data_IF_143721132766
#
_entry.id   IF_143721132766
#
_cell.length_a   1.000
_cell.length_b   1.000
_cell.length_c   1.000
_cell.angle_alpha   90.00
_cell.angle_beta   90.00
_cell.angle_gamma   90.00
#
_symmetry.space_group_name_H-M   'P 1'
#
loop_
_entity.id
_entity.type
_entity.pdbx_description
1 polymer ?
#
# COMPACT_ATOMS: atom_id res chain seq x y z
N UNK A 1 -9.86 -3.97 13.71
CA UNK A 1 -9.22 -4.95 13.32
C UNK A 1 -8.56 -6.21 14.11
N UNK A 2 -8.36 -6.51 15.32
CA UNK A 2 -7.44 -7.32 15.60
C UNK A 2 -6.83 -8.52 15.17
N UNK A 3 -5.91 -9.06 15.45
CA UNK A 3 -5.28 -10.46 15.02
C UNK A 3 -6.64 -11.73 15.18
N UNK A 4 -6.83 -12.24 14.19
CA UNK A 4 -8.02 -12.63 13.65
C UNK A 4 -7.85 -13.76 15.01
N UNK A 5 -8.93 -13.71 15.56
CA UNK A 5 -9.26 -14.81 16.81
C UNK A 5 -9.12 -16.19 16.24
N UNK A 6 -9.03 -17.43 17.11
CA UNK A 6 -9.12 -18.20 16.79
C UNK A 6 -10.69 -18.86 16.36
N UNK A 7 -10.96 -19.88 15.77
CA UNK A 7 -12.86 -19.72 15.49
C UNK A 7 -13.38 -19.81 16.58
N UNK A 8 -13.23 -19.64 17.87
CA UNK A 8 -14.06 -19.57 19.32
C UNK A 8 -13.43 -18.13 20.02
N UNK A 9 -13.18 -17.02 19.12
CA UNK A 9 -12.61 -16.11 19.70
C UNK A 9 -11.42 -15.63 20.48
N UNK A 10 -10.69 -17.06 20.86
CA UNK A 10 -9.33 -16.81 21.69
C UNK A 10 -8.12 -16.65 20.72
N UNK A 11 -7.24 -15.78 21.89
CA UNK A 11 -5.77 -16.23 21.18
C UNK A 11 -5.39 -17.30 21.35
N UNK A 12 -4.44 -18.00 20.59
CA UNK A 12 -3.68 -18.78 20.17
C UNK A 12 -2.50 -18.63 20.93
N UNK A 13 -2.33 -19.78 21.42
CA UNK A 13 -0.56 -19.85 22.18
C UNK A 13 0.14 -18.70 22.04
N UNK A 14 0.43 -18.79 20.53
CA UNK A 14 1.42 -18.20 19.70
C UNK A 14 1.23 -16.95 20.33
N UNK A 15 0.19 -16.30 19.41
CA UNK A 15 -0.51 -14.69 20.09
C UNK A 15 -0.66 -14.22 21.61
N UNK A 16 -0.56 -15.35 22.40
CA UNK A 16 -0.57 -14.75 24.02
C UNK A 16 1.12 -14.46 23.92
N UNK A 17 2.02 -15.61 23.61
CA UNK A 17 3.28 -15.31 23.97
C UNK A 17 3.62 -14.00 23.08
N UNK A 18 3.27 -13.39 22.41
CA UNK A 18 3.95 -12.55 21.14
C UNK A 18 3.26 -11.05 22.12
N UNK A 19 2.31 -10.70 22.47
CA UNK A 19 1.59 -10.06 23.21
C UNK A 19 2.40 -9.81 24.90
N UNK A 20 2.50 -10.98 25.65
CA UNK A 20 3.60 -10.87 26.94
C UNK A 20 4.52 -10.39 26.28
N UNK A 21 5.64 -11.12 25.16
CA UNK A 21 6.94 -10.37 24.93
C UNK A 21 6.76 -8.91 24.54
N UNK A 22 5.74 -8.40 23.76
CA UNK A 22 5.60 -6.45 23.40
C UNK A 22 5.23 -6.47 24.86
N UNK A 23 4.38 -6.66 25.97
CA UNK A 23 4.28 -5.91 26.70
C UNK A 23 5.00 -5.56 27.78
N UNK A 24 5.80 -6.78 27.73
CA UNK A 24 7.04 -6.36 28.71
C UNK A 24 8.43 -5.83 28.34
N UNK A 25 8.79 -5.98 26.67
CA UNK A 25 9.46 -4.65 26.49
C UNK A 25 9.26 -3.29 26.73
N UNK A 26 10.77 -2.34 26.46
CA UNK A 26 10.74 -1.29 27.23
C UNK A 26 9.74 -0.30 25.65
N UNK A 27 9.06 0.49 26.71
CA UNK A 27 8.66 1.66 25.46
C UNK A 27 9.17 1.69 24.49
N UNK A 28 10.33 2.43 24.64
CA UNK A 28 11.26 3.19 23.58
C UNK A 28 11.77 2.04 22.73
N UNK A 29 11.91 1.28 23.19
CA UNK A 29 12.19 -0.50 22.13
C UNK A 29 11.31 -0.89 20.92
N UNK A 30 10.16 -0.49 21.05
CA UNK A 30 9.16 -0.45 19.95
C UNK A 30 9.27 0.02 18.61
N UNK A 31 9.78 -0.70 17.94
CA UNK A 31 9.54 -0.68 16.64
C UNK A 31 8.44 -0.84 15.62
N UNK A 32 7.29 -0.27 15.39
CA UNK A 32 5.79 -0.45 14.68
C UNK A 32 6.22 -0.96 13.15
N UNK A 33 7.32 -0.39 12.34
CA UNK A 33 8.27 -0.24 11.25
C UNK A 33 9.09 -1.43 11.43
N UNK A 34 9.03 -2.60 12.02
CA UNK A 34 10.13 -3.52 11.57
C UNK A 34 9.11 -4.69 11.02
N UNK A 35 9.29 -5.38 9.99
CA UNK A 35 8.83 -6.32 8.95
C UNK A 35 8.57 -7.27 9.91
N UNK A 36 9.50 -7.55 10.35
CA UNK A 36 9.49 -8.73 11.37
C UNK A 36 8.06 -9.03 12.12
N UNK A 37 7.87 -8.07 12.60
CA UNK A 37 6.13 -7.96 13.36
C UNK A 37 5.19 -8.09 12.80
N UNK A 38 5.45 -7.89 11.27
CA UNK A 38 4.11 -8.36 10.31
C UNK A 38 3.90 -10.29 10.32
N UNK A 39 5.36 -10.43 10.50
CA UNK A 39 5.61 -12.11 10.07
C UNK A 39 4.77 -12.57 11.63
N UNK A 40 5.62 -12.08 12.84
CA UNK A 40 5.12 -12.88 14.12
C UNK A 40 4.06 -12.51 14.85
N UNK A 41 2.88 -11.90 13.73
CA UNK A 41 1.72 -11.22 14.27
C UNK A 41 1.86 -10.18 15.30
N UNK A 42 3.16 -9.54 15.97
CA UNK A 42 3.51 -8.85 17.16
C UNK A 42 2.70 -6.92 16.81
N UNK A 43 2.88 -6.68 15.59
CA UNK A 43 2.50 -5.47 15.01
C UNK A 43 0.87 -5.27 15.89
N UNK A 44 0.70 -5.75 16.08
CA UNK A 44 -1.26 -5.54 16.89
C UNK A 44 -1.08 -5.35 17.59
N UNK A 45 -0.35 -5.97 18.47
CA UNK A 45 0.30 -5.55 20.46
C UNK A 45 1.42 -4.35 20.08
N UNK A 46 1.43 -3.89 19.56
CA UNK A 46 2.95 -3.13 19.44
C UNK A 46 2.08 -2.09 18.93
N UNK A 47 0.80 -1.59 18.32
CA UNK A 47 -0.19 -0.57 18.26
C UNK A 47 -1.08 -0.68 18.93
N UNK A 48 -1.36 -1.80 19.80
CA UNK A 48 -2.43 -1.98 20.86
C UNK A 48 -1.76 -0.70 21.68
N UNK A 49 -0.44 -1.73 22.24
CA UNK A 49 0.59 -0.16 23.54
C UNK A 49 0.75 0.80 23.12
N UNK A 50 1.02 1.60 22.03
CA UNK A 50 1.44 2.34 21.32
C UNK A 50 0.68 3.54 22.07
N UNK A 51 -1.27 3.18 21.24
CA UNK A 51 -1.82 4.45 21.26
C UNK A 51 -2.36 3.98 22.65
N UNK A 52 -2.24 3.46 23.68
CA UNK A 52 -2.70 3.53 25.09
C UNK A 52 -1.09 4.26 25.99
N UNK A 53 -0.03 4.24 25.51
CA UNK A 53 0.90 4.34 26.59
C UNK A 53 1.48 5.39 25.93
N UNK A 54 2.13 5.34 24.17
CA UNK A 54 2.45 6.51 23.58
C UNK A 54 1.99 6.58 22.47
N UNK A 55 1.10 7.72 22.29
CA UNK A 55 0.32 7.65 20.61
C UNK A 55 1.60 8.36 19.58
N UNK A 56 2.21 8.99 20.19
CA UNK A 56 3.09 9.84 18.86
C UNK A 56 4.89 9.59 19.33
N UNK A 57 4.95 8.32 18.90
CA UNK A 57 5.92 7.29 19.69
C UNK A 57 7.31 7.40 18.44
N UNK A 58 8.69 8.07 18.96
CA UNK A 58 10.07 7.74 17.99
C UNK A 58 10.41 6.82 18.29
N UNK A 59 10.73 6.71 16.68
CA UNK A 59 12.16 5.63 16.35
C UNK A 59 13.51 6.41 16.00
N UNK A 60 14.15 5.68 16.66
CA UNK A 60 15.40 6.54 15.96
C UNK A 60 16.00 6.03 14.54
N UNK A 61 17.03 6.50 14.62
CA UNK A 61 17.61 5.62 13.11
C UNK A 61 18.28 4.63 13.35
N UNK A 62 18.87 4.31 14.55
CA UNK A 62 19.47 3.21 15.28
C UNK A 62 18.42 1.83 15.25
N UNK A 63 17.76 2.10 15.34
CA UNK A 63 16.40 1.08 15.22
C UNK A 63 15.26 0.81 14.04
N UNK A 64 15.98 1.68 13.11
CA UNK A 64 15.16 1.99 11.80
C UNK A 64 16.46 1.51 10.86
N UNK A 65 16.09 0.65 9.48
CA UNK A 65 16.40 0.36 8.11
C UNK A 65 16.17 1.66 7.39
N UNK A 66 15.30 2.37 7.91
CA UNK A 66 14.15 3.64 7.10
C UNK A 66 14.88 5.20 7.55
N UNK A 67 15.47 5.61 7.99
CA UNK A 67 15.95 6.27 9.17
C UNK A 67 15.07 6.55 10.52
N UNK A 68 14.86 7.81 10.99
CA UNK A 68 14.53 7.89 12.24
C UNK A 68 12.91 8.48 12.07
N UNK A 69 11.97 8.26 12.05
CA UNK A 69 10.27 8.43 12.11
C UNK A 69 10.01 8.47 13.31
N UNK A 70 8.20 9.12 12.96
CA UNK A 70 7.26 9.39 14.01
C UNK A 70 6.38 8.67 13.49
N UNK A 71 6.10 7.53 15.01
CA UNK A 71 4.59 6.85 14.45
C UNK A 71 3.15 7.44 15.26
N UNK A 72 2.33 7.82 14.30
CA UNK A 72 1.19 8.16 14.99
C UNK A 72 0.07 7.33 15.27
N UNK A 73 -0.24 7.04 16.13
CA UNK A 73 -1.41 5.91 16.12
C UNK A 73 -2.81 6.33 16.36
N UNK A 74 -3.32 7.32 17.09
CA UNK A 74 -5.12 7.42 17.36
C UNK A 74 -4.99 8.60 16.24
N UNK A 75 -6.41 8.05 15.69
CA UNK A 75 -7.17 8.64 14.73
C UNK A 75 -6.97 9.95 14.18
N UNK A 76 -7.56 10.87 15.56
CA UNK A 76 -7.39 12.45 15.79
C UNK A 76 -6.22 12.81 15.21
N UNK A 77 -5.29 12.61 16.02
CA UNK A 77 -3.97 12.88 15.70
C UNK A 77 -3.42 12.37 13.87
N UNK A 78 -3.52 11.35 13.61
CA UNK A 78 -3.81 11.04 12.01
C UNK A 78 -4.60 12.08 11.30
N UNK A 79 -5.40 12.34 11.39
CA UNK A 79 -6.49 13.45 10.50
C UNK A 79 -5.78 14.47 10.72
N UNK A 80 -5.24 15.03 12.16
CA UNK A 80 -5.22 16.31 12.04
C UNK A 80 -3.66 16.37 11.05
N UNK A 81 -2.52 15.51 11.16
CA UNK A 81 -1.52 15.58 10.45
C UNK A 81 -1.70 15.66 8.93
N UNK A 82 -2.62 14.32 8.42
CA UNK A 82 -3.21 14.04 7.20
C UNK A 82 -3.85 15.58 5.99
N UNK A 83 -4.47 16.14 6.82
CA UNK A 83 -5.25 17.09 6.44
C UNK A 83 -4.26 18.72 6.33
N UNK A 84 -3.02 18.50 7.23
CA UNK A 84 -2.54 19.92 7.58
C UNK A 84 -1.19 19.65 6.17
N UNK A 85 -1.60 20.01 5.07
CA UNK A 85 -0.89 19.87 3.87
C UNK A 85 -0.01 21.18 3.80
N UNK A 86 0.41 22.12 5.19
CA UNK A 86 1.25 23.42 5.11
C UNK A 86 2.08 22.93 5.82
N UNK A 87 2.09 21.85 7.05
CA UNK A 87 3.21 21.56 7.77
C UNK A 87 3.20 20.25 7.40
N UNK A 88 2.64 19.31 7.37
CA UNK A 88 3.18 18.16 6.12
C UNK A 88 3.13 17.82 5.13
N UNK A 89 4.22 17.45 4.72
CA UNK A 89 3.91 17.56 2.51
C UNK A 89 4.33 15.23 2.86
N UNK A 90 2.94 15.46 1.44
CA UNK A 90 3.42 14.13 0.87
C UNK A 90 4.11 13.92 -0.37
N UNK A 91 4.80 15.33 -0.73
CA UNK A 91 5.61 15.07 -2.02
C UNK A 91 6.99 13.97 -1.82
N UNK A 92 7.43 13.98 -0.59
CA UNK A 92 8.63 12.82 0.02
C UNK A 92 8.20 11.32 -0.09
N UNK A 93 8.72 10.54 -0.64
CA UNK A 93 8.10 9.22 -1.09
C UNK A 93 8.06 8.43 0.64
N UNK A 94 7.16 8.12 0.82
CA UNK A 94 6.49 7.48 1.88
C UNK A 94 8.23 6.15 2.66
N UNK A 95 9.19 6.23 3.13
CA UNK A 95 9.67 5.11 2.46
C UNK A 95 9.72 3.24 3.02
N UNK A 96 8.60 3.61 3.94
CA UNK A 96 7.81 2.17 4.55
C UNK A 96 6.90 1.72 3.74
N UNK A 97 6.38 2.06 2.10
CA UNK A 97 5.60 1.90 1.55
C UNK A 97 6.61 1.11 0.00
N UNK A 98 7.75 1.72 -0.25
CA UNK A 98 8.53 0.72 -1.37
C UNK A 98 9.70 0.33 -0.36
N UNK A 99 8.84 -1.18 -0.14
CA UNK A 99 10.14 -2.08 -0.27
C UNK A 99 11.42 -2.31 -1.36
N UNK A 100 12.12 -2.04 -0.86
CA UNK A 100 13.43 -2.07 -1.70
C UNK A 100 13.80 -0.60 -1.85
N UNK A 101 13.44 0.16 -1.97
CA UNK A 101 13.98 1.95 -1.95
C UNK A 101 14.88 1.94 -1.24
N UNK A 102 16.33 1.91 -1.17
CA UNK A 102 17.23 2.03 -1.16
C UNK A 102 17.13 3.48 -0.44
N UNK A 103 18.07 3.96 1.06
CA UNK A 103 18.16 5.01 1.29
C UNK A 103 18.66 6.12 0.55
N UNK A 104 19.26 6.12 -0.51
CA UNK A 104 19.69 6.92 -1.59
C UNK A 104 18.66 7.44 -2.57
N UNK A 105 18.18 6.46 -2.91
CA UNK A 105 16.33 6.54 -3.76
C UNK A 105 15.50 7.20 -2.44
N UNK A 106 15.20 7.08 -1.79
CA UNK A 106 14.72 8.19 -0.61
C UNK A 106 15.13 9.33 -0.43
N UNK A 107 16.65 9.35 -0.35
CA UNK A 107 17.26 10.95 -0.39
C UNK A 107 17.01 11.62 -1.83
N UNK A 108 17.18 10.93 -2.99
CA UNK A 108 16.98 11.73 -4.08
C UNK A 108 15.54 11.79 -4.40
N UNK A 109 14.75 11.51 -3.99
CA UNK A 109 13.50 12.35 -3.71
C UNK A 109 13.12 13.12 -2.80
N UNK A 110 13.56 13.57 -2.05
CA UNK A 110 13.61 14.17 -0.55
C UNK A 110 14.08 15.67 -0.44
N UNK A 111 13.78 15.87 0.29
CA UNK A 111 14.32 17.33 0.86
C UNK A 111 15.86 17.26 0.46
N UNK A 112 16.69 18.12 -1.07
CA UNK A 112 17.94 17.66 -1.31
C UNK A 112 18.55 17.17 -2.62
N UNK A 113 17.09 16.35 -2.88
CA UNK A 113 17.09 16.40 -4.57
C UNK A 113 17.37 17.08 -5.46
N UNK A 114 18.26 16.46 -6.42
CA UNK A 114 19.37 18.06 -7.32
C UNK A 114 17.94 18.28 -8.14
N UNK A 115 17.74 19.41 -8.85
CA UNK A 115 17.13 19.83 -10.18
C UNK A 115 16.52 18.98 -11.03
N UNK A 116 17.92 18.07 -11.69
CA UNK A 116 17.98 17.16 -12.41
C UNK A 116 17.23 15.99 -11.71
N UNK A 117 17.05 15.63 -10.83
CA UNK A 117 16.73 14.53 -10.19
C UNK A 117 15.43 14.61 -10.03
N UNK A 118 14.79 15.59 -9.77
CA UNK A 118 13.00 16.08 -9.49
C UNK A 118 12.93 16.16 -11.19
N UNK A 119 13.53 17.01 -11.85
CA UNK A 119 13.23 16.82 -13.27
C UNK A 119 12.80 15.27 -14.07
N UNK A 120 13.73 14.48 -13.76
CA UNK A 120 14.15 12.98 -14.15
C UNK A 120 13.12 12.48 -13.16
N UNK A 121 12.25 12.89 -12.57
CA UNK A 121 11.19 11.78 -11.47
C UNK A 121 9.93 12.45 -12.54
N UNK A 122 9.65 13.83 -12.57
CA UNK A 122 8.89 14.30 -13.37
C UNK A 122 8.35 13.89 -14.68
N UNK A 123 9.80 13.69 -15.56
CA UNK A 123 9.66 13.13 -16.73
C UNK A 123 9.60 12.04 -17.03
N UNK A 124 9.79 10.80 -15.90
CA UNK A 124 8.86 9.18 -15.58
C UNK A 124 7.74 9.09 -15.24
N UNK A 125 6.95 10.25 -15.53
CA UNK A 125 5.72 10.03 -15.78
C UNK A 125 4.52 11.05 -14.23
N UNK A 126 5.81 11.68 -14.00
CA UNK A 126 4.89 12.60 -12.62
C UNK A 126 4.48 11.89 -12.02
N UNK A 127 4.65 12.25 -10.49
CA UNK A 127 4.29 11.58 -9.25
C UNK A 127 3.32 10.67 -8.95
N UNK A 128 2.61 9.88 -8.80
CA UNK A 128 1.60 9.39 -8.06
C UNK A 128 1.04 10.95 -7.42
N UNK A 129 -0.22 10.40 -7.50
CA UNK A 129 -1.63 11.03 -6.95
C UNK A 129 -1.82 10.81 -5.32
N UNK A 130 -0.76 10.01 -4.46
CA UNK A 130 -0.69 9.89 -3.49
C UNK A 130 0.43 10.76 -3.03
N UNK A 131 1.33 11.30 -3.80
CA UNK A 131 2.61 11.84 -3.26
C UNK A 131 2.32 13.21 -3.85
N UNK A 132 1.17 13.79 -4.33
CA UNK A 132 1.38 14.98 -4.54
C UNK A 132 0.87 16.04 -3.33
N UNK A 133 1.51 17.19 -2.63
CA UNK A 133 0.73 18.48 -2.35
C UNK A 133 -0.28 19.20 -3.38
N UNK A 134 -0.82 20.36 -2.35
CA UNK A 134 -1.73 21.69 -3.46
C UNK A 134 -0.67 22.42 -3.63
N UNK A 135 -0.76 23.07 -4.96
CA UNK A 135 -2.22 22.87 -5.89
C UNK A 135 -2.45 21.56 -6.58
N UNK A 136 -0.91 21.03 -6.55
CA UNK A 136 -1.34 20.04 -7.85
C UNK A 136 -1.91 18.80 -7.54
N UNK A 137 -1.94 18.21 -6.41
CA UNK A 137 -2.98 17.22 -6.48
C UNK A 137 -4.34 17.87 -6.08
N UNK A 138 -5.04 19.05 -6.31
CA UNK A 138 -6.37 19.12 -6.09
C UNK A 138 -6.65 19.17 -7.62
N UNK A 139 -5.87 20.05 -8.31
CA UNK A 139 -6.14 20.12 -10.17
C UNK A 139 -5.83 18.37 -10.87
N UNK A 140 -5.52 17.74 -10.12
CA UNK A 140 -5.54 15.62 -10.84
C UNK A 140 -6.53 15.17 -10.54
N UNK A 141 -6.16 14.92 -9.17
CA UNK A 141 -7.60 15.01 -8.63
C UNK A 141 -8.95 15.48 -8.97
N UNK A 142 -8.90 16.53 -9.17
CA UNK A 142 -10.61 17.19 -9.73
C UNK A 142 -10.47 16.81 -11.06
N UNK A 143 -9.16 16.04 -12.08
CA UNK A 143 -9.66 16.33 -13.60
C UNK A 143 -10.31 14.21 -13.69
N UNK A 144 -9.80 13.33 -12.12
CA UNK A 144 -10.60 12.11 -12.33
C UNK A 144 -11.69 11.71 -11.69
N UNK A 145 -12.18 13.18 -11.08
CA UNK A 145 -13.01 12.41 -9.71
C UNK A 145 -14.49 12.48 -10.17
N UNK A 146 -15.02 12.99 -11.58
CA UNK A 146 -15.58 12.70 -12.03
C UNK A 146 -16.42 11.56 -12.80
N UNK A 147 -15.13 10.48 -12.60
CA UNK A 147 -15.18 9.25 -13.52
C UNK A 147 -15.73 8.33 -12.24
N UNK A 148 -15.10 8.64 -10.98
CA UNK A 148 -15.47 8.21 -9.53
C UNK A 148 -16.11 8.58 -9.23
N UNK A 149 -17.38 9.43 -9.62
CA UNK A 149 -18.51 10.24 -8.92
C UNK A 149 -19.31 9.02 -8.41
N UNK A 150 -20.40 9.41 -7.28
CA UNK A 150 -21.64 8.52 -7.00
C UNK A 150 -22.43 8.40 -8.15
N UNK A 151 -22.68 9.48 -9.14
CA UNK A 151 -23.26 8.57 -10.28
C UNK A 151 -22.85 7.57 -10.64
N UNK A 152 -21.59 7.67 -11.37
CA UNK A 152 -20.57 7.29 -12.48
C UNK A 152 -21.22 6.01 -11.81
N UNK A 153 -20.35 5.50 -10.09
CA UNK A 153 -20.28 4.37 -9.82
C UNK A 153 -21.59 4.03 -9.75
N UNK A 154 -22.86 4.32 -9.79
CA UNK A 154 -23.85 3.40 -9.72
C UNK A 154 -24.29 3.92 -10.96
N UNK A 155 -24.05 3.81 -12.10
CA UNK A 155 -24.16 3.31 -13.64
C UNK A 155 -23.37 2.02 -14.07
N UNK A 156 -22.36 2.26 -13.05
CA UNK A 156 -21.05 0.73 -13.27
C UNK A 156 -22.21 -0.49 -12.33
N UNK A 157 -22.42 -0.37 -11.20
CA UNK A 157 -23.19 -1.29 -10.11
C UNK A 157 -23.55 -2.58 -11.08
N UNK A 158 -24.41 -2.23 -12.24
CA UNK A 158 -25.16 -3.40 -13.14
C UNK A 158 -24.36 -4.21 -13.33
N UNK A 159 -23.21 -3.34 -14.78
CA UNK A 159 -21.88 -3.75 -15.59
C UNK A 159 -21.59 -5.21 -13.87
N UNK A 160 -20.92 -4.72 -13.26
CA UNK A 160 -19.86 -5.38 -12.27
C UNK A 160 -20.65 -6.45 -11.39
N UNK A 161 -22.23 -5.95 -11.41
CA UNK A 161 -22.88 -7.30 -10.90
C UNK A 161 -22.85 -8.49 -12.24
N UNK A 162 -23.23 -7.96 -13.21
CA UNK A 162 -23.50 -9.08 -14.11
C UNK A 162 -21.93 -10.09 -14.47
N UNK A 163 -20.31 -8.95 -14.83
CA UNK A 163 -19.23 -9.91 -14.32
C UNK A 163 -19.21 -10.88 -13.60
N UNK A 164 -19.50 -10.34 -12.29
CA UNK A 164 -19.48 -10.83 -10.95
C UNK A 164 -20.17 -12.48 -11.51
N UNK A 165 -21.07 -12.27 -11.28
CA UNK A 165 -22.16 -13.48 -11.67
C UNK A 165 -21.76 -14.30 -13.14
N UNK A 166 -21.13 -14.01 -14.08
CA UNK A 166 -20.24 -14.49 -15.18
C UNK A 166 -18.98 -15.42 -14.88
N UNK A 167 -18.43 -14.50 -14.04
CA UNK A 167 -17.04 -15.32 -13.11
C UNK A 167 -17.18 -16.22 -12.05
N UNK A 168 -18.29 -16.08 -11.60
CA UNK A 168 -19.40 -17.23 -10.53
C UNK A 168 -19.52 -18.25 -11.46
N UNK A 169 -20.19 -17.95 -11.93
CA UNK A 169 -20.86 -19.58 -13.05
C UNK A 169 -19.84 -20.10 -13.63
N UNK A 170 -18.90 -19.67 -13.84
CA UNK A 170 -17.71 -20.52 -14.64
C UNK A 170 -16.59 -20.99 -13.82
N UNK A 171 -17.02 -20.52 -12.26
CA UNK A 171 -15.95 -21.64 -11.66
C UNK A 171 -16.26 -23.18 -11.38
N UNK A 172 -15.25 -24.13 -11.68
CA UNK A 172 -15.83 -25.69 -11.41
C UNK A 172 -15.88 -25.81 -10.20
N UNK A 173 -16.91 -26.70 -10.43
CA UNK A 173 -17.70 -27.03 -8.52
C UNK A 173 -16.91 -28.43 -8.25
N UNK A 174 -16.68 -28.18 -6.78
CA UNK A 174 -16.32 -29.32 -6.22
C UNK A 174 -14.58 -29.47 -6.30
N UNK A 175 -14.00 -28.71 -7.00
CA UNK A 175 -12.50 -28.50 -7.50
C UNK A 175 -12.07 -27.30 -6.20
N UNK A 176 -11.00 -27.41 -5.69
CA UNK A 176 -9.69 -26.41 -5.49
C UNK A 176 -9.40 -25.47 -6.18
N UNK A 177 -9.72 -23.93 -6.07
CA UNK A 177 -9.06 -23.00 -7.05
C UNK A 177 -8.38 -22.08 -6.27
N UNK A 178 -7.53 -20.94 -7.04
CA UNK A 178 -7.27 -19.98 -6.71
C UNK A 178 -8.02 -18.70 -6.65
N UNK A 179 -9.03 -18.43 -5.86
CA UNK A 179 -9.97 -17.15 -5.78
C UNK A 179 -9.41 -15.89 -6.17
N UNK A 180 -8.15 -15.58 -6.15
CA UNK A 180 -7.15 -14.29 -5.97
C UNK A 180 -7.17 -14.14 -7.52
N UNK A 181 -6.94 -14.91 -7.98
CA UNK A 181 -6.44 -15.24 -9.74
C UNK A 181 -7.79 -15.28 -10.52
N UNK A 182 -9.01 -15.97 -10.12
CA UNK A 182 -10.06 -16.44 -11.21
C UNK A 182 -10.81 -15.51 -10.73
N UNK A 183 -11.40 -14.87 -9.86
CA UNK A 183 -12.11 -14.01 -9.29
C UNK A 183 -11.89 -12.48 -8.88
N UNK A 184 -10.81 -12.35 -8.21
CA UNK A 184 -10.23 -11.06 -7.39
C UNK A 184 -9.55 -10.51 -8.63
N UNK A 185 -8.75 -10.62 -9.02
CA UNK A 185 -7.67 -10.09 -10.29
C UNK A 185 -8.72 -10.01 -11.54
N UNK A 186 -9.33 -11.08 -12.14
CA UNK A 186 -10.08 -11.01 -12.84
C UNK A 186 -11.37 -9.69 -12.89
N UNK A 187 -12.51 -9.62 -11.92
CA UNK A 187 -12.96 -8.63 -11.50
C UNK A 187 -12.62 -7.24 -11.67
N UNK A 188 -11.58 -7.10 -10.77
CA UNK A 188 -10.56 -5.65 -11.13
C UNK A 188 -10.14 -5.19 -12.07
N UNK A 189 -9.62 -6.02 -13.03
CA UNK A 189 -9.18 -5.97 -14.12
C UNK A 189 -10.19 -6.02 -15.35
N UNK A 190 -11.21 -6.15 -15.24
CA UNK A 190 -12.42 -6.16 -16.00
C UNK A 190 -13.18 -4.40 -15.91
N UNK A 191 -12.78 -4.21 -14.48
CA UNK A 191 -13.74 -2.85 -14.12
C UNK A 191 -12.38 -1.81 -14.37
N UNK A 192 -11.44 -1.82 -14.19
CA UNK A 192 -10.36 -0.44 -14.59
C UNK A 192 -10.41 -0.64 -16.21
N UNK A 193 -10.20 -2.01 -17.02
CA UNK A 193 -10.38 -1.69 -18.36
C UNK A 193 -11.59 -1.17 -18.73
N UNK A 194 -12.84 -1.19 -18.36
CA UNK A 194 -13.49 -0.27 -18.85
C UNK A 194 -13.69 1.26 -18.29
N UNK A 195 -13.15 1.63 -16.58
CA UNK A 195 -12.79 3.04 -16.31
C UNK A 195 -11.88 3.72 -17.07
N UNK A 196 -10.78 2.61 -17.79
CA UNK A 196 -9.74 3.62 -18.39
C UNK A 196 -10.15 3.67 -20.13
N UNK A 197 -11.43 2.65 -20.77
CA UNK A 197 -11.36 2.86 -21.71
C UNK A 197 -10.40 1.66 -22.77
N UNK A 198 -9.91 0.76 -21.64
CA UNK A 198 -9.00 -0.18 -22.27
C UNK A 198 -9.77 -1.35 -23.05
N UNK A 199 -8.82 -2.19 -24.03
CA UNK A 199 -9.57 -3.07 -24.37
C UNK A 199 -9.68 -4.25 -23.69
N UNK A 200 -10.89 -5.26 -23.17
CA UNK A 200 -11.17 -6.11 -22.08
C UNK A 200 -10.40 -7.65 -22.65
N UNK A 201 -10.16 -7.91 -23.72
CA UNK A 201 -9.10 -9.00 -24.21
C UNK A 201 -7.96 -8.88 -23.48
N UNK A 202 -7.38 -7.75 -23.32
CA UNK A 202 -5.94 -7.35 -22.89
C UNK A 202 -5.92 -6.58 -21.68
N UNK A 203 -6.81 -7.08 -20.80
CA UNK A 203 -7.47 -6.68 -19.12
C UNK A 203 -6.26 -6.66 -18.25
N UNK A 204 -5.76 -7.95 -18.37
CA UNK A 204 -4.90 -8.77 -17.81
C UNK A 204 -3.40 -8.27 -17.32
N UNK A 205 -3.39 -7.35 -18.73
CA UNK A 205 -1.93 -6.70 -18.84
C UNK A 205 -2.24 -5.31 -17.96
N UNK A 206 -3.35 -5.22 -17.14
CA UNK A 206 -3.44 -4.47 -16.10
C UNK A 206 -2.73 -4.37 -15.03
N UNK A 207 -3.13 -5.51 -14.49
CA UNK A 207 -2.91 -6.44 -13.19
C UNK A 207 -1.93 -6.98 -13.29
N UNK A 208 -0.95 -7.44 -14.60
CA UNK A 208 0.64 -7.86 -14.56
C UNK A 208 1.24 -6.57 -14.64
N UNK A 209 1.25 -5.04 -15.17
CA UNK A 209 2.15 -3.91 -14.93
C UNK A 209 1.45 -3.96 -12.85
N UNK A 210 0.76 -3.64 -12.63
CA UNK A 210 0.29 -3.40 -11.10
C UNK A 210 1.12 -4.70 -9.69
N UNK A 211 1.62 -5.62 -10.91
CA UNK A 211 2.43 -6.62 -9.67
C UNK A 211 3.47 -6.31 -10.06
N UNK A 212 4.20 -5.85 -11.01
CA UNK A 212 5.16 -5.57 -11.37
C UNK A 212 5.60 -4.19 -10.63
N UNK A 213 5.04 -3.17 -10.98
CA UNK A 213 5.24 -1.87 -10.26
C UNK A 213 5.04 -2.39 -8.49
N UNK A 214 4.35 -3.27 -7.85
CA UNK A 214 3.93 -3.34 -6.83
C UNK A 214 5.39 -4.41 -6.04
N UNK A 215 5.77 -5.02 -7.00
CA UNK A 215 6.96 -6.16 -6.37
C UNK A 215 8.10 -5.77 -6.29
N UNK A 216 9.10 -6.26 -5.17
CA UNK A 216 10.42 -6.16 -5.05
C UNK A 216 11.12 -6.73 -5.84
N UNK A 217 12.40 -6.86 -6.79
CA UNK A 217 13.07 -7.35 -7.67
C UNK A 217 13.86 -8.75 -6.71
N UNK A 218 13.90 -10.06 -6.74
CA UNK A 218 14.16 -11.12 -6.32
C UNK A 218 14.34 -12.45 -7.19
N UNK A 219 15.37 -13.08 -7.10
CA UNK A 219 14.73 -14.59 -7.52
C UNK A 219 13.76 -15.06 -7.46
N UNK A 220 13.15 -15.90 -8.38
CA UNK A 220 11.83 -16.00 -8.26
C UNK A 220 10.66 -15.33 -8.51
N UNK A 221 10.83 -14.34 -8.64
CA UNK A 221 9.40 -13.28 -8.17
C UNK A 221 9.11 -12.72 -9.95
N UNK A 222 7.95 -12.18 -10.22
CA UNK A 222 7.62 -11.57 -11.19
C UNK A 222 8.46 -10.80 -12.35
N UNK A 223 9.20 -10.09 -11.25
CA UNK A 223 10.49 -9.59 -11.65
C UNK A 223 11.86 -9.80 -10.75
N UNK A 224 13.23 -10.34 -11.56
CA UNK A 224 14.34 -10.54 -10.78
C UNK A 224 14.84 -9.45 -10.64
N UNK A 225 15.03 -8.16 -11.42
CA UNK A 225 16.08 -6.98 -11.36
C UNK A 225 15.73 -6.08 -11.66
N UNK A 226 15.93 -4.97 -10.78
CA UNK A 226 16.04 -3.64 -11.02
C UNK A 226 15.76 -3.13 -12.51
N UNK A 227 16.62 -3.60 -13.25
CA UNK A 227 16.73 -3.06 -14.61
C UNK A 227 15.10 -3.79 -15.63
N UNK A 228 15.09 -4.78 -15.21
CA UNK A 228 14.14 -5.88 -15.75
C UNK A 228 12.73 -4.70 -15.24
N UNK A 229 12.38 -4.56 -14.26
CA UNK A 229 11.50 -3.56 -13.78
C UNK A 229 10.97 -2.57 -14.68
N UNK A 230 12.24 -1.80 -14.65
CA UNK A 230 12.64 -0.40 -15.40
C UNK A 230 12.39 -0.89 -17.03
N UNK A 231 12.78 -1.62 -17.61
CA UNK A 231 12.33 -2.41 -19.00
C UNK A 231 10.38 -2.29 -19.13
N UNK A 232 9.86 -2.91 -18.19
CA UNK A 232 8.88 -3.18 -18.01
C UNK A 232 7.52 -1.83 -18.53
N UNK A 233 8.17 -1.22 -16.98
CA UNK A 233 7.35 0.25 -16.39
C UNK A 233 7.40 1.07 -17.98
N UNK A 234 8.42 1.43 -18.75
CA UNK A 234 8.69 2.01 -19.82
C UNK A 234 8.09 1.57 -21.16
N UNK A 235 7.57 0.47 -21.50
CA UNK A 235 6.59 -0.34 -22.10
C UNK A 235 4.84 0.45 -22.19
#
# INVERSE_FOLDING_TARGET
>A
VYPVATKNGQLSEEQKAARERIYAAPLESLNPGDAHSFVNEEMWWKFERLRAEDPVHYTPESESAHGAYWSITKWDDIIAIDTDSVNFTNETPAAMLMPGSSPELIRMAGPGATPEQIKAGEDRGGGSLLSMDPPSHGIHRGAVAEGVSPDMLAMFEPLVRGRIGGILDSLPIGEEIDWVDLVSKDLTAMTLATLFNYPQERRRELTYWSDVLTTTPAPGRIVETIEEKDVIALE
#
